data_IF_194024683886
#
_entry.id   IF_194024683886
#
_cell.length_a   1.000
_cell.length_b   1.000
_cell.length_c   1.000
_cell.angle_alpha   90.00
_cell.angle_beta   90.00
_cell.angle_gamma   90.00
#
_symmetry.space_group_name_H-M   'P 1'
#
loop_
_entity.id
_entity.type
_entity.pdbx_description
1 polymer ?
#
# COMPACT_ATOMS: atom_id res chain seq x y z
N UNK A 1 4.83 -5.76 6.56
CA UNK A 1 4.22 -4.97 5.64
C UNK A 1 4.28 -3.91 5.69
N UNK A 2 3.37 -2.85 6.70
CA UNK A 2 3.28 -1.57 6.03
C UNK A 2 4.27 -0.79 5.56
N UNK A 3 5.65 -0.91 6.53
CA UNK A 3 7.08 -0.37 5.63
C UNK A 3 7.17 -0.36 4.02
N UNK A 4 6.79 -1.76 3.78
CA UNK A 4 7.56 -1.96 2.24
C UNK A 4 6.48 -1.83 1.79
N UNK A 5 5.03 -1.24 2.16
CA UNK A 5 4.26 -0.48 0.73
C UNK A 5 4.52 0.81 0.86
N UNK A 6 4.85 1.54 1.90
CA UNK A 6 5.69 3.19 1.92
C UNK A 6 7.40 3.18 1.23
N UNK A 7 7.58 1.91 1.10
CA UNK A 7 8.78 2.27 0.64
C UNK A 7 8.86 2.27 -1.20
N UNK A 8 7.99 0.98 -1.80
CA UNK A 8 7.19 0.81 -2.54
C UNK A 8 6.70 1.71 -3.44
N UNK A 9 6.52 2.73 -2.40
CA UNK A 9 5.37 3.98 -3.11
C UNK A 9 6.31 5.29 -3.26
N UNK A 10 7.07 5.21 -2.70
CA UNK A 10 8.63 6.35 -2.60
C UNK A 10 9.20 5.63 -4.04
N UNK A 11 9.51 4.44 -4.00
CA UNK A 11 10.29 4.16 -4.87
C UNK A 11 9.60 4.53 -6.64
N UNK A 12 8.29 3.82 -6.74
CA UNK A 12 7.52 4.19 -7.83
C UNK A 12 7.62 5.89 -8.02
N UNK A 13 7.70 6.59 -6.94
CA UNK A 13 7.69 8.46 -7.25
C UNK A 13 8.87 8.98 -7.17
N UNK A 14 10.29 7.94 -7.32
CA UNK A 14 11.90 8.58 -6.91
C UNK A 14 12.56 7.81 -9.07
N UNK A 15 12.02 6.73 -8.88
CA UNK A 15 12.96 5.62 -9.84
C UNK A 15 11.80 5.44 -10.99
N UNK A 16 10.77 5.54 -11.03
CA UNK A 16 9.18 5.22 -11.93
C UNK A 16 8.92 3.88 -12.22
N UNK A 17 8.17 3.39 -12.55
CA UNK A 17 7.49 2.15 -12.53
C UNK A 17 8.12 1.22 -13.16
N UNK A 18 9.50 0.84 -14.31
CA UNK A 18 10.18 0.29 -14.91
C UNK A 18 11.47 -0.09 -14.33
N UNK A 19 12.19 0.61 -13.27
CA UNK A 19 12.88 0.25 -12.22
C UNK A 19 12.56 -0.11 -11.12
N UNK A 20 10.90 -0.22 -10.55
CA UNK A 20 10.18 -0.90 -9.88
C UNK A 20 9.40 -2.14 -10.48
N UNK A 21 9.86 -2.36 -11.42
CA UNK A 21 9.82 -3.84 -12.06
C UNK A 21 11.04 -4.70 -11.96
N UNK A 22 11.72 -3.78 -12.32
CA UNK A 22 13.66 -4.57 -12.21
C UNK A 22 13.55 -4.99 -10.84
N UNK A 23 13.48 -4.02 -10.08
CA UNK A 23 13.72 -4.37 -8.27
C UNK A 23 12.74 -5.54 -7.85
N UNK A 24 11.44 -5.60 -8.29
CA UNK A 24 10.57 -6.28 -8.13
C UNK A 24 10.87 -7.43 -8.11
N UNK A 25 11.56 -7.91 -9.86
CA UNK A 25 12.08 -9.40 -10.54
C UNK A 25 13.81 -9.16 -9.85
N UNK A 26 14.23 -8.75 -8.78
CA UNK A 26 15.77 -9.11 -8.79
C UNK A 26 16.33 -8.94 -10.11
N UNK A 27 16.38 -7.94 -10.81
CA UNK A 27 16.96 -7.48 -11.77
C UNK A 27 17.61 -6.32 -11.81
N UNK A 28 17.86 -5.70 -10.70
CA UNK A 28 18.39 -4.85 -9.70
C UNK A 28 19.04 -5.57 -8.51
N UNK A 29 20.39 -5.13 -7.92
CA UNK A 29 19.98 -5.55 -6.44
C UNK A 29 19.36 -4.61 -5.39
N UNK A 30 18.98 -4.99 -4.24
CA UNK A 30 18.38 -4.56 -3.46
C UNK A 30 19.37 -3.52 -2.95
N UNK A 31 20.59 -3.22 -3.30
CA UNK A 31 21.58 -2.37 -2.61
C UNK A 31 21.87 -1.53 -4.09
N UNK A 32 21.26 -1.37 -4.92
CA UNK A 32 21.00 -0.26 -5.93
C UNK A 32 20.79 0.87 -5.40
N UNK A 33 21.28 2.51 -5.69
CA UNK A 33 21.39 3.23 -5.25
C UNK A 33 19.90 4.03 -5.00
N UNK A 34 19.10 3.41 -6.13
CA UNK A 34 17.53 3.85 -6.20
C UNK A 34 17.08 3.45 -5.08
N UNK A 35 16.96 2.06 -4.55
CA UNK A 35 16.60 1.52 -3.94
C UNK A 35 16.88 2.13 -2.31
N UNK A 36 18.52 1.88 -2.15
CA UNK A 36 18.67 3.30 -0.86
C UNK A 36 18.03 4.25 -0.64
N UNK A 37 17.99 5.37 -2.27
CA UNK A 37 17.26 6.70 -2.24
C UNK A 37 16.18 6.52 -1.70
N UNK A 38 14.74 5.17 -1.67
CA UNK A 38 13.52 5.25 -1.54
C UNK A 38 13.77 4.99 0.54
N UNK A 39 14.56 4.13 0.83
CA UNK A 39 14.65 3.71 2.19
C UNK A 39 14.92 4.68 3.08
N UNK A 40 16.11 5.73 2.51
CA UNK A 40 16.63 7.23 2.84
C UNK A 40 15.00 8.23 3.39
N UNK A 41 14.29 8.23 2.04
CA UNK A 41 13.05 8.94 2.34
C UNK A 41 12.22 7.92 3.16
N UNK A 42 12.31 6.83 3.46
CA UNK A 42 11.00 6.15 4.36
C UNK A 42 11.54 6.38 5.60
N UNK A 43 12.66 6.53 6.12
CA UNK A 43 13.82 6.45 6.88
C UNK A 43 13.65 7.98 7.46
N UNK A 44 13.92 8.95 6.77
CA UNK A 44 13.54 10.54 7.24
C UNK A 44 11.99 10.87 7.88
N UNK A 45 10.89 10.08 7.82
CA UNK A 45 10.05 9.94 8.25
C UNK A 45 9.54 8.99 9.32
N UNK A 46 9.99 8.10 9.25
CA UNK A 46 9.42 6.74 10.30
C UNK A 46 10.81 7.19 11.41
N UNK A 47 12.25 7.49 11.56
CA UNK A 47 13.01 7.40 12.39
C UNK A 47 13.30 8.93 13.13
N UNK A 48 11.96 10.13 12.68
CA UNK A 48 11.73 11.16 13.37
C UNK A 48 11.04 11.01 13.91
N UNK A 49 11.63 11.75 15.30
CA UNK A 49 10.55 11.74 16.43
C UNK A 49 9.34 13.07 16.55
N UNK A 50 10.03 14.00 15.31
CA UNK A 50 9.10 15.36 14.95
C UNK A 50 8.20 14.75 14.59
N UNK A 51 8.04 13.74 13.57
CA UNK A 51 7.23 13.26 12.52
C UNK A 51 6.39 12.41 12.64
N UNK A 52 6.45 11.66 13.99
CA UNK A 52 6.00 10.44 13.90
C UNK A 52 5.44 10.63 15.74
N UNK A 53 4.22 10.73 15.65
CA UNK A 53 3.55 10.20 17.29
C UNK A 53 4.57 9.13 17.87
N UNK A 54 5.03 9.81 18.99
CA UNK A 54 5.30 9.05 20.35
C UNK A 54 6.86 8.24 19.89
N UNK A 55 7.25 8.71 18.20
CA UNK A 55 8.92 8.40 17.79
C UNK A 55 9.04 6.41 17.18
N UNK A 56 9.87 7.08 16.67
CA UNK A 56 10.17 5.62 16.03
C UNK A 56 9.90 4.18 16.86
N UNK A 57 10.21 4.18 18.72
CA UNK A 57 9.56 3.03 19.02
C UNK A 57 7.92 2.64 18.72
N UNK A 58 7.05 3.90 18.75
CA UNK A 58 5.53 3.90 18.40
C UNK A 58 5.75 3.42 17.12
N UNK A 59 6.19 3.73 16.13
CA UNK A 59 5.90 3.15 14.39
C UNK A 59 6.12 1.42 15.03
N UNK A 60 7.10 0.85 15.46
CA UNK A 60 7.28 -0.38 15.68
C UNK A 60 6.85 -1.39 16.12
N UNK A 61 6.23 -0.46 17.36
CA UNK A 61 5.08 -0.99 18.45
C UNK A 61 3.52 -1.30 17.93
N UNK A 62 3.17 -0.66 16.76
CA UNK A 62 1.93 -0.15 17.17
C UNK A 62 1.46 -1.22 15.39
N UNK A 63 0.21 -1.90 16.21
CA UNK A 63 -0.57 -2.60 14.76
C UNK A 63 -1.09 -1.84 13.77
N UNK A 64 -0.93 -2.14 12.79
CA UNK A 64 -1.56 -1.20 11.57
C UNK A 64 -2.93 -0.79 11.66
N UNK A 65 -3.83 -1.62 12.40
CA UNK A 65 -5.17 -1.30 12.47
C UNK A 65 -5.76 -0.42 13.99
N UNK A 66 -4.94 -0.14 14.69
CA UNK A 66 -4.72 0.39 15.59
C UNK A 66 -3.76 2.01 15.40
N UNK A 67 -3.03 1.95 14.32
CA UNK A 67 -2.02 3.02 14.13
C UNK A 67 -2.96 4.47 13.40
N UNK A 68 -4.28 4.29 13.15
CA UNK A 68 -5.18 5.36 12.90
C UNK A 68 -5.47 5.84 14.12
N UNK A 69 -5.65 5.71 15.15
CA UNK A 69 -6.41 5.76 16.22
C UNK A 69 -5.88 7.09 16.71
N UNK A 70 -4.68 7.81 17.05
CA UNK A 70 -4.45 8.64 16.79
C UNK A 70 -4.55 10.24 16.16
N UNK A 71 -5.43 9.60 15.42
CA UNK A 71 -6.38 11.06 14.43
C UNK A 71 -7.73 11.47 15.11
N UNK A 72 -7.88 9.97 15.88
CA UNK A 72 -9.40 10.63 16.81
C UNK A 72 -9.32 11.04 18.47
N UNK A 73 -8.25 11.44 18.77
CA UNK A 73 -8.27 11.56 20.41
C UNK A 73 -8.64 13.29 20.09
N UNK A 74 -8.80 13.81 21.82
CA UNK A 74 -9.70 15.31 21.92
C UNK A 74 -7.88 15.63 22.92
N UNK A 75 -7.32 16.75 22.49
CA UNK A 75 -6.99 17.27 21.14
C UNK A 75 -6.07 15.61 20.35
N UNK A 76 -6.71 15.58 19.03
CA UNK A 76 -5.97 14.96 18.39
C UNK A 76 -4.34 15.14 18.28
N UNK A 77 -3.67 13.60 18.57
CA UNK A 77 -2.42 13.54 18.52
C UNK A 77 -1.44 13.35 17.40
N UNK A 78 -2.50 12.96 16.33
CA UNK A 78 -1.59 12.73 14.76
C UNK A 78 -2.34 13.60 13.87
N UNK A 79 -1.81 13.84 12.61
CA UNK A 79 -2.90 15.16 11.63
C UNK A 79 -3.02 14.27 10.21
N UNK A 80 -1.93 13.33 10.33
CA UNK A 80 -2.20 12.49 8.53
C UNK A 80 -1.74 10.80 9.25
N UNK A 81 -2.30 10.40 8.34
CA UNK A 81 -1.91 8.24 8.34
C UNK A 81 -1.81 8.11 6.93
N UNK A 82 -0.86 7.51 7.00
CA UNK A 82 -0.65 6.41 5.46
C UNK A 82 -0.96 5.39 5.61
N UNK A 83 -2.21 4.87 4.96
CA UNK A 83 -2.45 3.69 4.73
C UNK A 83 -3.56 3.07 3.71
N UNK A 84 -3.19 2.14 2.95
CA UNK A 84 -4.77 1.61 1.76
C UNK A 84 -6.10 1.75 2.06
N UNK A 85 -6.82 2.15 1.23
CA UNK A 85 -8.31 2.72 1.13
C UNK A 85 -8.90 1.68 2.52
N UNK A 86 -8.34 0.41 3.10
CA UNK A 86 -9.37 -0.84 3.35
C UNK A 86 -9.56 -0.12 5.23
N UNK A 87 -8.59 1.11 5.08
CA UNK A 87 -8.13 1.52 6.68
C UNK A 87 -9.87 2.48 7.11
N UNK A 88 -10.25 2.75 6.33
CA UNK A 88 -11.40 3.36 6.00
C UNK A 88 -12.49 2.18 7.28
N UNK A 89 -12.39 1.11 6.90
CA UNK A 89 -13.48 0.13 7.73
C UNK A 89 -13.30 -0.01 9.37
N UNK A 90 -11.62 0.36 9.31
CA UNK A 90 -10.90 0.21 10.86
C UNK A 90 -11.66 1.30 11.56
N UNK A 91 -11.21 2.51 10.81
CA UNK A 91 -12.15 3.64 11.39
C UNK A 91 -13.45 3.75 11.91
N UNK A 92 -14.28 3.54 11.31
CA UNK A 92 -16.09 2.96 11.29
C UNK A 92 -15.66 2.18 12.04
N UNK A 93 -15.16 0.92 11.89
CA UNK A 93 -15.53 0.05 13.47
C UNK A 93 -14.59 0.49 14.56
N UNK A 94 -14.04 1.30 14.73
CA UNK A 94 -13.39 1.80 16.10
C UNK A 94 -14.34 3.14 16.34
N UNK A 95 -14.26 4.07 15.87
CA UNK A 95 -15.28 5.45 15.93
C UNK A 95 -16.91 5.29 15.01
N UNK A 96 -17.88 5.09 15.60
CA UNK A 96 -18.86 4.22 14.74
C UNK A 96 -19.68 6.50 14.30
N UNK A 97 -19.22 6.90 14.91
CA UNK A 97 -20.32 8.20 14.70
C UNK A 97 -19.05 9.32 14.14
N UNK A 98 -17.76 8.76 13.58
CA UNK A 98 -17.33 9.55 12.43
C UNK A 98 -17.74 9.13 11.33
N UNK A 99 -17.71 10.48 9.94
CA UNK A 99 -18.21 10.38 9.10
C UNK A 99 -17.29 10.83 8.07
N UNK A 100 -17.07 9.31 7.30
CA UNK A 100 -15.80 9.58 6.14
C UNK A 100 -16.41 10.44 5.10
N UNK A 101 -15.42 11.26 5.14
CA UNK A 101 -15.82 12.36 3.79
C UNK A 101 -16.26 13.64 4.87
N UNK A 102 -16.36 13.72 5.72
CA UNK A 102 -17.21 14.85 6.75
C UNK A 102 -15.73 15.06 7.28
N UNK A 103 -15.46 14.43 8.17
CA UNK A 103 -14.77 14.26 9.97
C UNK A 103 -12.87 13.58 8.92
N UNK A 104 -12.52 13.02 8.49
CA UNK A 104 -12.06 12.33 7.15
C UNK A 104 -12.10 12.82 6.40
N UNK A 105 -10.79 12.61 5.73
CA UNK A 105 -10.10 12.91 4.20
C UNK A 105 -8.79 12.14 3.90
N UNK A 106 -9.11 12.29 2.39
CA UNK A 106 -7.72 11.27 1.86
C UNK A 106 -7.27 12.08 0.89
N UNK A 107 -6.09 12.17 0.91
CA UNK A 107 -4.71 12.56 -0.51
C UNK A 107 -4.27 11.29 -1.05
N UNK A 108 -4.10 11.74 -2.82
CA UNK A 108 -2.99 10.57 -2.87
C UNK A 108 -1.51 10.79 -2.60
N UNK A 109 -1.07 9.83 -2.53
CA UNK A 109 0.54 10.15 -1.71
C UNK A 109 1.52 11.38 -2.63
N UNK A 110 1.84 12.32 -2.23
CA UNK A 110 2.75 13.10 -2.92
C UNK A 110 3.75 12.98 -3.75
N UNK A 111 3.50 13.66 -5.09
CA UNK A 111 4.70 13.80 -5.85
C UNK A 111 6.01 14.11 -5.24
N UNK A 112 6.79 12.95 -5.79
CA UNK A 112 8.41 12.79 -4.88
C UNK A 112 9.28 13.52 -6.52
N UNK A 113 9.29 12.67 -7.31
CA UNK A 113 10.02 13.39 -8.72
C UNK A 113 8.98 13.52 -9.93
N UNK A 114 8.25 14.68 -10.41
CA UNK A 114 7.61 15.03 -11.08
C UNK A 114 7.41 14.14 -12.59
N UNK A 115 9.07 14.08 -12.94
CA UNK A 115 8.89 12.83 -13.94
C UNK A 115 8.16 11.57 -13.88
N UNK A 116 8.20 11.02 -12.72
CA UNK A 116 7.46 9.84 -12.24
C UNK A 116 5.36 10.09 -12.37
N UNK A 117 5.24 11.55 -12.34
CA UNK A 117 3.79 11.50 -11.96
C UNK A 117 3.46 11.33 -10.59
N UNK A 118 2.18 10.50 -10.52
CA UNK A 118 1.23 10.21 -9.36
C UNK A 118 1.12 8.32 -9.73
N UNK A 119 1.85 7.85 -9.51
CA UNK A 119 1.32 6.63 -9.75
C UNK A 119 0.80 6.10 -8.29
N UNK A 120 -0.31 4.92 -9.13
CA UNK A 120 -1.34 4.30 -7.87
C UNK A 120 -0.13 2.56 -7.78
N UNK A 121 -0.39 2.67 -6.35
CA UNK A 121 0.36 0.99 -5.67
C UNK A 121 -1.13 0.91 -5.37
N UNK A 122 -1.24 -0.74 -5.11
CA UNK A 122 -1.97 -1.07 -4.54
C UNK A 122 -2.05 -2.58 -4.57
N UNK A 123 -2.92 -3.35 -3.67
CA UNK A 123 -2.93 -4.52 -3.65
C UNK A 123 -4.48 -5.03 -4.29
N UNK A 124 -4.93 -6.92 -4.54
CA UNK A 124 -5.93 -7.40 -5.21
C UNK A 124 -6.28 -8.09 -5.17
N UNK A 125 -7.50 -8.44 -4.31
CA UNK A 125 -8.09 -9.98 -4.37
C UNK A 125 -8.28 -10.48 -5.97
N UNK A 126 -7.80 -11.67 -5.65
CA UNK A 126 -7.21 -12.30 -6.67
C UNK A 126 -8.39 -13.85 -6.51
N UNK A 127 -8.69 -14.19 -7.41
CA UNK A 127 -10.36 -15.43 -7.86
C UNK A 127 -9.34 -16.04 -8.70
N UNK A 128 -8.75 -17.58 -8.93
CA UNK A 128 -8.33 -18.36 -9.38
C UNK A 128 -9.40 -19.70 -9.48
N UNK A 129 -9.61 -20.35 -10.39
CA UNK A 129 -9.93 -21.57 -11.20
C UNK A 129 -8.92 -22.43 -11.04
N UNK A 130 -8.85 -23.51 -10.17
CA UNK A 130 -7.57 -24.63 -10.44
C UNK A 130 -8.46 -26.23 -11.75
N UNK A 131 -9.23 -25.59 -11.67
CA UNK A 131 -10.22 -26.98 -12.72
C UNK A 131 -10.43 -26.37 -13.86
N UNK A 132 -10.44 -27.38 -15.20
CA UNK A 132 -11.28 -26.39 -16.37
C UNK A 132 -12.34 -27.14 -15.90
N UNK A 133 -13.44 -26.23 -16.07
CA UNK A 133 -15.17 -26.33 -15.93
C UNK A 133 -16.00 -24.92 -16.33
N UNK A 134 -16.54 -25.78 -17.58
CA UNK A 134 -17.48 -24.78 -17.94
C UNK A 134 -18.38 -23.68 -16.82
N UNK A 135 -18.93 -24.39 -16.27
CA UNK A 135 -19.93 -23.54 -14.87
C UNK A 135 -18.90 -22.75 -14.04
N UNK A 136 -17.52 -23.32 -13.85
CA UNK A 136 -16.84 -22.45 -12.99
C UNK A 136 -16.38 -21.09 -14.01
N UNK A 137 -16.01 -21.48 -15.20
CA UNK A 137 -15.59 -20.37 -16.06
C UNK A 137 -16.71 -18.98 -15.97
N UNK A 138 -18.22 -19.69 -16.13
CA UNK A 138 -19.10 -18.84 -15.97
C UNK A 138 -19.27 -18.28 -14.89
N UNK A 139 -19.28 -18.51 -13.65
CA UNK A 139 -19.21 -17.67 -12.36
C UNK A 139 -17.68 -16.91 -12.22
N UNK A 140 -16.66 -17.30 -12.70
CA UNK A 140 -15.99 -16.59 -12.98
C UNK A 140 -15.23 -15.42 -13.57
N UNK A 141 -16.79 -15.89 -14.65
CA UNK A 141 -17.34 -14.06 -15.77
C UNK A 141 -18.02 -13.24 -15.01
N UNK A 142 -18.63 -13.90 -14.38
CA UNK A 142 -19.70 -13.36 -12.97
C UNK A 142 -19.00 -12.61 -12.48
N UNK A 143 -18.31 -13.01 -11.47
CA UNK A 143 -17.52 -12.28 -10.35
C UNK A 143 -16.03 -11.02 -11.29
N UNK A 144 -15.69 -11.20 -12.34
CA UNK A 144 -15.11 -10.03 -13.53
C UNK A 144 -15.82 -9.23 -13.55
N UNK A 145 -17.54 -9.19 -13.94
CA UNK A 145 -18.41 -8.40 -13.94
C UNK A 145 -18.53 -7.23 -13.63
N UNK A 146 -19.50 -6.39 -13.92
CA UNK A 146 -19.53 -4.64 -13.41
C UNK A 146 -20.61 -5.16 -11.95
N UNK A 147 -21.41 -6.20 -12.91
CA UNK A 147 -22.62 -6.18 -11.84
C UNK A 147 -22.10 -6.87 -10.62
N UNK A 148 -21.03 -8.05 -10.47
CA UNK A 148 -21.02 -8.48 -9.81
C UNK A 148 -19.83 -7.74 -8.57
N UNK A 149 -18.93 -6.84 -9.11
CA UNK A 149 -18.01 -6.01 -8.11
C UNK A 149 -18.93 -4.77 -7.76
N UNK A 150 -20.37 -4.00 -8.45
CA UNK A 150 -21.22 -2.88 -7.64
C UNK A 150 -21.47 -3.72 -6.80
N UNK A 151 -22.16 -4.96 -6.41
CA UNK A 151 -22.68 -5.65 -5.12
C UNK A 151 -21.29 -5.48 -4.02
N UNK A 152 -19.98 -6.06 -4.49
CA UNK A 152 -19.15 -5.88 -3.39
C UNK A 152 -18.53 -4.44 -3.18
N UNK A 153 -18.57 -3.64 -3.86
CA UNK A 153 -17.97 -1.91 -3.63
C UNK A 153 -19.10 -1.44 -3.05
N UNK A 154 -20.53 -1.22 -3.00
CA UNK A 154 -21.46 -0.91 -2.37
C UNK A 154 -21.43 -1.54 -0.91
N UNK A 155 -21.65 -3.09 -0.70
CA UNK A 155 -21.62 -3.68 0.84
C UNK A 155 -20.05 -3.23 1.64
N UNK A 156 -18.96 -3.65 0.82
CA UNK A 156 -17.81 -3.61 1.67
C UNK A 156 -17.20 -2.78 2.05
N UNK A 157 -17.33 -1.24 0.79
CA UNK A 157 -16.99 0.30 0.44
C UNK A 157 -15.08 -0.46 0.25
N UNK A 158 -15.02 -1.21 -0.48
CA UNK A 158 -13.91 -1.11 -1.49
C UNK A 158 -13.52 -1.17 -2.95
N UNK A 159 -12.90 -0.61 -3.62
CA UNK A 159 -12.51 -0.47 -5.26
C UNK A 159 -13.07 -1.58 -5.71
N UNK A 160 -13.33 -1.36 -6.68
CA UNK A 160 -13.63 -2.00 -7.90
C UNK A 160 -12.85 -1.97 -8.78
N UNK A 161 -12.08 -3.38 -9.74
CA UNK A 161 -11.54 -2.76 -10.45
C UNK A 161 -12.15 -3.21 -11.96
N UNK A 162 -13.51 -2.90 -12.38
CA UNK A 162 -13.49 -2.98 -13.67
C UNK A 162 -14.33 -1.83 -13.98
N UNK A 163 -13.81 -1.14 -14.90
CA UNK A 163 -14.21 0.40 -15.20
C UNK A 163 -15.58 0.67 -15.42
N UNK A 164 -16.50 -0.44 -15.97
CA UNK A 164 -17.96 -0.34 -16.08
C UNK A 164 -18.86 -0.22 -14.88
N UNK A 165 -18.42 -0.12 -13.31
CA UNK A 165 -19.26 0.09 -12.39
C UNK A 165 -19.47 1.23 -12.18
N UNK A 166 -21.17 1.49 -12.47
CA UNK A 166 -21.41 2.53 -11.58
C UNK A 166 -21.01 3.81 -10.36
N UNK A 167 -20.18 4.59 -11.01
CA UNK A 167 -19.74 5.43 -9.37
C UNK A 167 -20.83 5.78 -8.93
N UNK A 168 -22.30 5.78 -8.60
CA UNK A 168 -23.03 6.33 -8.08
C UNK A 168 -22.91 4.57 -7.03
N UNK A 169 -22.58 3.70 -7.13
CA UNK A 169 -22.74 2.53 -6.07
C UNK A 169 -21.92 2.70 -4.74
N UNK A 170 -21.11 3.50 -5.24
CA UNK A 170 -19.86 3.59 -4.40
C UNK A 170 -20.67 4.21 -2.99
N UNK A 171 -20.29 3.43 -1.59
CA UNK A 171 -21.18 3.93 -0.36
C UNK A 171 -21.08 5.50 0.16
N UNK A 172 -19.85 6.22 0.19
CA UNK A 172 -19.89 7.30 0.16
C UNK A 172 -19.15 7.79 -0.66
N UNK A 173 -18.87 9.36 -1.07
CA UNK A 173 -17.82 10.35 -1.42
C UNK A 173 -16.50 9.59 -1.82
N UNK A 174 -16.19 9.81 -0.65
CA UNK A 174 -14.20 9.30 -0.07
C UNK A 174 -13.91 8.25 -1.31
N UNK A 175 -14.68 7.25 -1.25
CA UNK A 175 -14.42 5.73 -1.88
C UNK A 175 -14.69 5.94 -3.66
N UNK A 176 -16.13 6.60 -3.22
CA UNK A 176 -16.02 6.96 -5.14
C UNK A 176 -14.82 8.34 -5.60
N UNK A 177 -14.38 9.08 -4.90
CA UNK A 177 -12.94 9.49 -5.68
C UNK A 177 -11.83 8.72 -5.31
N UNK A 178 -11.34 8.05 -4.33
CA UNK A 178 -10.36 7.22 -4.56
C UNK A 178 -10.46 6.24 -5.66
N UNK A 179 -11.93 5.64 -6.26
CA UNK A 179 -12.15 4.39 -7.11
C UNK A 179 -11.72 5.86 -8.51
N UNK A 180 -12.14 6.86 -8.35
CA UNK A 180 -11.91 7.74 -9.64
C UNK A 180 -10.07 7.66 -9.84
N UNK A 181 -9.65 7.86 -8.60
CA UNK A 181 -8.23 8.30 -8.59
C UNK A 181 -7.29 6.79 -9.13
N UNK A 182 -8.18 5.35 -8.93
CA UNK A 182 -7.28 4.53 -9.46
C UNK A 182 -7.53 4.74 -10.88
N UNK A 183 -8.85 4.91 -11.33
CA UNK A 183 -9.17 4.99 -12.73
C UNK A 183 -8.66 5.92 -13.55
N UNK A 184 -8.27 7.29 -13.31
CA UNK A 184 -7.35 8.51 -13.76
C UNK A 184 -5.76 7.93 -14.10
N UNK A 185 -5.27 6.94 -13.24
CA UNK A 185 -3.96 6.91 -13.16
C UNK A 185 -3.09 6.10 -14.37
N UNK A 186 -1.98 7.50 -14.65
CA UNK A 186 -1.59 6.68 -15.80
C UNK A 186 -0.77 5.10 -15.82
N UNK A 187 -0.24 4.99 -14.08
CA UNK A 187 0.43 3.87 -13.84
C UNK A 187 -0.25 3.53 -12.53
N UNK A 188 -0.44 2.24 -13.05
CA UNK A 188 -0.82 0.97 -11.10
C UNK A 188 0.46 0.20 -11.49
N UNK A 189 0.63 -0.42 -10.02
CA UNK A 189 1.66 -1.51 -9.75
C UNK A 189 0.94 -1.94 -8.62
N UNK A 190 1.23 -3.24 -8.52
CA UNK A 190 0.98 -4.50 -7.44
C UNK A 190 1.82 -3.72 -6.54
N UNK A 191 1.80 -4.13 -5.38
CA UNK A 191 2.52 -4.30 -4.29
C UNK A 191 3.51 -5.46 -4.28
N UNK A 192 5.03 -4.91 -4.57
CA UNK A 192 5.90 -5.35 -4.64
C UNK A 192 6.14 -6.45 -3.74
N UNK A 193 6.06 -6.24 -2.42
CA UNK A 193 6.77 -7.29 -1.12
C UNK A 193 5.60 -8.47 -1.79
N UNK A 194 4.20 -8.33 -2.17
CA UNK A 194 3.14 -9.56 -2.43
C UNK A 194 3.43 -10.00 -3.67
N UNK A 195 4.58 -9.56 -4.88
CA UNK A 195 4.94 -10.11 -5.94
C UNK A 195 6.20 -10.56 -5.60
N UNK A 196 6.87 -10.24 -4.91
CA UNK A 196 8.18 -10.88 -4.33
C UNK A 196 8.25 -12.72 -3.61
N UNK A 197 8.89 -13.20 -4.01
CA UNK A 197 9.46 -14.57 -3.29
C UNK A 197 8.89 -14.15 -1.84
N UNK A 198 8.24 -14.98 -1.46
CA UNK A 198 8.05 -15.27 0.20
C UNK A 198 9.03 -14.75 1.13
N UNK A 199 10.32 -15.53 0.81
CA UNK A 199 11.56 -15.70 1.77
C UNK A 199 11.99 -13.87 1.85
N UNK A 200 11.30 -12.95 0.96
CA UNK A 200 12.26 -11.76 0.32
C UNK A 200 10.98 -10.84 0.64
N UNK A 201 10.16 -10.63 0.48
CA UNK A 201 8.96 -9.62 0.65
C UNK A 201 7.84 -9.82 1.70
N UNK A 202 7.52 -11.22 2.05
CA UNK A 202 7.26 -10.92 3.21
C UNK A 202 8.09 -11.57 4.38
N UNK A 203 8.95 -11.91 4.09
CA UNK A 203 10.30 -12.15 4.77
C UNK A 203 11.15 -10.79 5.52
N UNK A 204 12.10 -11.59 4.64
CA UNK A 204 13.93 -10.43 4.58
C UNK A 204 13.38 -8.83 4.46
N UNK A 205 12.48 -8.65 3.83
CA UNK A 205 12.38 -7.32 3.24
C UNK A 205 11.50 -6.42 4.32
N UNK A 206 10.49 -7.49 5.11
CA UNK A 206 9.99 -6.96 6.19
C UNK A 206 10.79 -6.81 7.55
N UNK A 207 11.56 -7.85 7.29
CA UNK A 207 12.81 -8.15 9.06
C UNK A 207 13.57 -6.65 8.54
N UNK A 208 13.99 -6.49 8.06
CA UNK A 208 14.92 -5.74 7.02
C UNK A 208 14.39 -4.03 7.57
N UNK A 209 13.22 -3.53 7.43
CA UNK A 209 12.22 -2.39 7.33
C UNK A 209 12.35 -2.21 9.23
N UNK A 210 12.35 -3.37 9.72
CA UNK A 210 11.65 -3.26 11.37
C UNK A 210 13.14 -3.05 11.69
N UNK A 211 14.36 -3.60 11.09
CA UNK A 211 15.73 -3.56 11.73
C UNK A 211 15.75 -1.86 10.97
N UNK A 212 15.85 -1.35 10.26
CA UNK A 212 16.09 -0.15 9.84
C UNK A 212 15.51 1.11 10.87
N UNK A 213 14.18 1.19 11.02
CA UNK A 213 13.40 1.58 12.24
C UNK A 213 13.91 1.53 13.14
N UNK A 214 14.54 0.63 13.65
CA UNK A 214 14.65 0.16 15.09
C UNK A 214 16.58 0.87 15.66
N UNK A 215 17.39 1.47 14.44
CA UNK A 215 18.23 2.08 14.25
C UNK A 215 19.36 1.34 13.14
N UNK A 216 19.65 0.27 12.62
CA UNK A 216 20.43 -0.30 12.26
C UNK A 216 21.07 0.59 11.01
N UNK A 217 22.10 0.40 10.25
CA UNK A 217 22.59 0.80 9.18
C UNK A 217 22.24 0.22 7.86
N UNK A 218 21.43 1.38 6.97
CA UNK A 218 21.01 1.12 5.66
C UNK A 218 21.52 0.03 4.79
N UNK A 219 23.23 0.52 5.09
CA UNK A 219 23.96 -0.62 3.94
C UNK A 219 24.17 -1.85 4.30
N UNK A 220 24.12 -2.64 5.66
CA UNK A 220 24.31 -3.50 6.37
C UNK A 220 22.42 -4.51 6.23
N UNK A 221 21.05 -3.57 6.19
CA UNK A 221 19.88 -3.62 6.22
C UNK A 221 19.82 -4.08 4.35
N UNK A 222 20.21 -3.60 3.73
CA UNK A 222 19.60 -3.88 2.33
C UNK A 222 21.27 -4.99 2.10
N UNK A 223 21.91 -5.10 2.25
CA UNK A 223 22.69 -6.45 2.27
C UNK A 223 22.64 -7.66 2.85
N UNK A 224 21.81 -7.84 4.09
CA UNK A 224 20.69 -9.04 4.81
C UNK A 224 19.97 -8.65 3.73
N UNK A 225 18.96 -7.82 2.91
CA UNK A 225 17.86 -8.15 1.96
C UNK A 225 18.76 -9.17 1.12
N UNK A 226 19.52 -8.36 0.22
CA UNK A 226 20.30 -9.25 -1.07
C UNK A 226 20.62 -10.08 -0.80
N UNK A 227 21.20 -10.72 0.35
CA UNK A 227 21.55 -11.95 0.50
C UNK A 227 20.48 -13.34 0.32
N UNK A 228 19.14 -12.40 0.72
CA UNK A 228 18.12 -13.65 0.58
C UNK A 228 17.67 -13.37 -0.58
N UNK A 229 17.32 -12.50 -1.21
CA UNK A 229 16.88 -12.42 -2.83
C UNK A 229 17.98 -13.00 -3.61
N UNK A 230 19.28 -13.06 -3.18
CA UNK A 230 20.02 -14.15 -4.28
C UNK A 230 19.56 -15.51 -4.45
N UNK A 231 19.85 -16.00 -3.10
CA UNK A 231 19.16 -17.57 -3.12
C UNK A 231 17.96 -17.92 -3.28
N UNK A 232 16.89 -16.87 -3.53
CA UNK A 232 15.45 -16.60 -3.46
C UNK A 232 14.86 -16.82 -5.15
N UNK A 233 15.45 -15.84 -5.95
CA UNK A 233 15.40 -15.76 -7.33
C UNK A 233 15.66 -16.69 -8.28
#
# INVERSE_FOLDING_TARGET
>A
WPATDWIEDIMLRTAGPDVYDQWVNHEIPWTDPRVQEAFEIFGQVTRNSDYVYGGPITVLATNFGDSVAELFTDPPRAMMHRQASFITSFVRDANPDVEIGKDVRFFGFPVINPEHGNPMLGAGSMIAQFNENPEAAAFMNFLASAEAQEIWVNRLGKLGTNNKINPAVYPDDLTREMAQLLNEADVFRFDGSDSMPAAVGSGAFWEGTLMYVGGDDLTSVLEFIESVAVDSY
#
